data_IF_998163616207
#
_entry.id   IF_998163616207
#
_cell.length_a   1.000
_cell.length_b   1.000
_cell.length_c   1.000
_cell.angle_alpha   90.00
_cell.angle_beta   90.00
_cell.angle_gamma   90.00
#
_symmetry.space_group_name_H-M   'P 1'
#
loop_
_entity.id
_entity.type
_entity.pdbx_description
1 polymer ?
#
# COMPACT_ATOMS: atom_id res chain seq x y z
N UNK A 1 -4.80 -13.12 24.80
CA UNK A 1 -5.43 -12.88 23.65
C UNK A 1 -3.82 -12.49 22.93
N UNK A 2 -3.28 -13.31 21.63
CA UNK A 2 -1.97 -13.24 21.24
C UNK A 2 -1.84 -11.42 20.22
N UNK A 3 -0.86 -10.88 20.07
CA UNK A 3 -0.51 -9.66 19.99
C UNK A 3 -0.72 -9.89 18.49
N UNK A 4 -1.38 -9.00 17.39
CA UNK A 4 -1.12 -9.04 15.41
C UNK A 4 0.76 -8.67 15.94
N UNK A 5 1.31 -9.03 15.16
CA UNK A 5 2.43 -8.69 14.47
C UNK A 5 2.45 -6.84 13.95
N UNK A 6 3.34 -6.53 14.21
CA UNK A 6 3.63 -5.07 13.49
C UNK A 6 5.01 -5.22 12.17
N UNK A 7 5.12 -4.19 11.45
CA UNK A 7 5.65 -4.31 10.81
C UNK A 7 7.57 -4.39 10.60
N UNK A 8 7.64 -4.14 12.14
CA UNK A 8 8.42 -3.87 12.83
C UNK A 8 9.35 -5.68 13.16
N UNK A 9 8.48 -6.23 13.52
CA UNK A 9 8.48 -7.74 14.05
C UNK A 9 9.05 -8.69 12.48
N UNK A 10 8.82 -7.51 11.51
CA UNK A 10 9.03 -8.78 10.32
C UNK A 10 10.69 -9.06 10.01
N UNK A 11 11.76 -7.82 10.59
CA UNK A 11 13.21 -8.27 10.05
C UNK A 11 13.74 -7.87 8.78
N UNK A 12 14.86 -8.20 8.94
CA UNK A 12 15.61 -7.68 8.04
C UNK A 12 14.62 -8.54 6.40
N UNK A 13 14.14 -7.47 5.61
CA UNK A 13 13.70 -8.08 4.21
C UNK A 13 14.69 -8.38 3.17
N UNK A 14 15.84 -7.67 2.88
CA UNK A 14 16.92 -7.54 1.84
C UNK A 14 17.05 -8.74 1.42
N UNK A 15 16.45 -8.32 -0.45
CA UNK A 15 16.94 -9.49 -1.15
C UNK A 15 15.99 -10.21 -1.16
N UNK A 16 14.51 -10.05 -0.36
CA UNK A 16 13.36 -11.34 -0.22
C UNK A 16 12.10 -9.97 -1.45
N UNK A 17 11.33 -10.98 -1.48
CA UNK A 17 9.87 -10.52 -2.20
C UNK A 17 9.27 -10.17 -0.92
N UNK A 18 8.38 -9.57 -0.90
CA UNK A 18 6.92 -9.02 0.25
C UNK A 18 5.74 -8.94 -0.76
N UNK A 19 4.78 -9.68 -0.39
CA UNK A 19 3.27 -9.26 -0.87
C UNK A 19 2.47 -8.27 -0.15
N UNK A 20 2.84 -6.97 0.00
CA UNK A 20 1.79 -5.91 0.90
C UNK A 20 0.77 -6.19 0.16
N UNK A 21 -0.33 -5.94 1.19
CA UNK A 21 -2.10 -5.74 1.04
C UNK A 21 -2.59 -4.31 1.49
N UNK A 22 -2.32 -3.69 0.37
CA UNK A 22 -3.28 -2.04 0.38
C UNK A 22 -4.27 -2.08 -0.10
N UNK A 23 -4.87 -0.56 0.07
CA UNK A 23 -6.07 -0.06 0.07
C UNK A 23 -5.98 0.91 -0.89
N UNK A 24 -5.84 0.50 -2.21
CA UNK A 24 -5.79 1.46 -3.19
C UNK A 24 -7.25 1.52 -3.72
N UNK A 25 -8.38 1.42 -3.53
CA UNK A 25 -9.74 2.00 -3.50
C UNK A 25 -9.93 3.73 -3.60
N UNK A 26 -9.32 4.10 -4.32
CA UNK A 26 -9.53 5.44 -5.02
C UNK A 26 -10.31 6.09 -5.90
N UNK A 27 -10.90 7.00 -5.37
CA UNK A 27 -12.01 7.74 -6.76
C UNK A 27 -11.52 7.91 -8.04
N UNK A 28 -12.33 7.82 -8.52
CA UNK A 28 -11.91 7.97 -10.43
C UNK A 28 -12.57 8.54 -10.85
N UNK A 29 -12.37 9.44 -12.30
CA UNK A 29 -13.38 10.07 -13.06
C UNK A 29 -13.03 9.76 -14.67
N UNK A 30 -13.97 10.22 -15.29
CA UNK A 30 -13.87 9.75 -16.83
C UNK A 30 -14.27 8.25 -17.38
N UNK A 31 -14.07 8.70 -18.83
CA UNK A 31 -14.61 7.00 -19.39
C UNK A 31 -13.50 6.15 -18.94
N UNK A 32 -14.49 4.71 -18.97
CA UNK A 32 -13.09 3.29 -18.60
C UNK A 32 -12.19 3.52 -19.13
N UNK A 33 -12.10 3.91 -20.20
CA UNK A 33 -10.47 3.48 -21.18
C UNK A 33 -10.04 4.71 -21.35
N UNK A 34 -10.20 5.84 -20.39
CA UNK A 34 -9.28 7.01 -20.15
C UNK A 34 -10.04 7.92 -18.70
N UNK A 35 -9.61 6.66 -17.81
CA UNK A 35 -9.81 6.77 -15.85
C UNK A 35 -8.94 7.68 -15.67
N UNK A 36 -8.72 9.13 -14.38
CA UNK A 36 -7.79 9.42 -14.04
C UNK A 36 -8.21 9.62 -12.93
N UNK A 37 -7.34 9.26 -11.43
CA UNK A 37 -7.99 9.32 -10.06
C UNK A 37 -8.04 11.13 -10.01
N UNK A 38 -8.52 11.09 -8.94
CA UNK A 38 -9.24 12.31 -8.50
C UNK A 38 -8.79 12.77 -6.83
N UNK A 39 -8.38 11.66 -6.15
CA UNK A 39 -8.03 11.89 -4.99
C UNK A 39 -7.10 10.97 -4.71
N UNK A 40 -5.77 10.66 -4.78
CA UNK A 40 -4.55 10.18 -4.06
C UNK A 40 -4.04 9.29 -2.63
N UNK A 41 -5.01 9.83 -2.11
CA UNK A 41 -4.63 10.11 -0.63
C UNK A 41 -4.53 8.71 -0.20
N UNK A 42 -5.24 7.71 -0.50
CA UNK A 42 -4.84 6.05 -0.31
C UNK A 42 -3.66 6.21 -0.81
N UNK A 43 -3.14 6.28 -1.48
CA UNK A 43 -1.76 5.36 -2.57
C UNK A 43 -0.98 6.51 -1.78
N UNK A 44 -0.96 7.61 -1.37
CA UNK A 44 0.21 8.42 -0.60
C UNK A 44 0.36 7.67 0.61
N UNK A 45 -0.66 7.30 1.51
CA UNK A 45 -0.86 6.63 2.89
C UNK A 45 -0.03 5.26 2.64
N UNK A 46 -0.13 4.59 1.59
CA UNK A 46 0.66 3.43 1.79
C UNK A 46 2.47 3.45 1.65
N UNK A 47 2.62 4.72 0.87
CA UNK A 47 4.26 4.64 0.38
C UNK A 47 5.40 4.64 2.10
N UNK A 48 4.64 5.12 2.79
CA UNK A 48 5.82 4.86 4.26
C UNK A 48 5.88 3.57 4.56
N UNK A 49 4.89 2.54 4.25
CA UNK A 49 5.09 0.86 4.41
C UNK A 49 5.91 0.24 3.29
N UNK A 50 5.80 1.02 2.38
CA UNK A 50 6.23 -0.09 0.92
C UNK A 50 7.64 0.73 0.66
N UNK A 51 7.98 2.19 1.44
CA UNK A 51 9.65 2.53 1.37
C UNK A 51 10.54 2.14 2.84
N UNK A 52 9.93 1.32 3.26
CA UNK A 52 10.42 0.24 4.57
C UNK A 52 10.73 -0.62 4.11
N UNK A 53 9.81 -1.05 2.97
CA UNK A 53 10.09 -2.53 2.54
C UNK A 53 11.24 -2.82 1.72
#
# INVERSE_FOLDING_TARGET
>A
MARVPVLEDLGDVSGKRVLVRTDFNVPMHGPDNAREITDDFRIRAALPTIEWL
#
